data_IF_580656474872
#
_entry.id   IF_580656474872
#
_cell.length_a   1.000
_cell.length_b   1.000
_cell.length_c   1.000
_cell.angle_alpha   90.00
_cell.angle_beta   90.00
_cell.angle_gamma   90.00
#
_symmetry.space_group_name_H-M   'P 1'
#
loop_
_entity.id
_entity.type
_entity.pdbx_description
1 polymer ?
#
# COMPACT_ATOMS: atom_id res chain seq x y z
N UNK A 1 37.47 -6.99 4.01
CA UNK A 1 36.94 -7.86 4.99
C UNK A 1 35.42 -7.01 5.88
N UNK A 2 35.85 -6.69 6.90
CA UNK A 2 34.99 -5.83 8.04
C UNK A 2 34.09 -4.79 6.50
N UNK A 3 34.90 -3.78 6.26
CA UNK A 3 33.76 -2.75 5.65
C UNK A 3 33.35 -3.30 4.32
N UNK A 4 33.44 -4.52 3.63
CA UNK A 4 32.10 -5.25 2.76
C UNK A 4 31.02 -5.61 3.86
N UNK A 5 31.53 -6.15 4.91
CA UNK A 5 30.63 -6.72 5.79
C UNK A 5 29.41 -5.28 6.37
N UNK A 6 30.37 -4.57 6.64
CA UNK A 6 29.03 -3.31 6.87
C UNK A 6 28.51 -2.79 5.38
N UNK A 7 28.72 -2.72 4.56
CA UNK A 7 28.36 -2.39 3.25
C UNK A 7 27.00 -3.37 3.17
N UNK A 8 27.03 -4.97 3.32
CA UNK A 8 26.33 -5.85 2.93
C UNK A 8 25.36 -5.42 4.85
N UNK A 9 25.65 -5.23 5.53
CA UNK A 9 24.90 -4.86 6.98
C UNK A 9 23.90 -4.00 6.01
N UNK A 10 24.11 -2.94 6.13
CA UNK A 10 23.85 -1.44 5.29
C UNK A 10 22.78 -1.50 4.47
N UNK A 11 23.13 -2.24 3.57
CA UNK A 11 22.23 -2.40 2.39
C UNK A 11 21.11 -3.44 2.41
N UNK A 12 21.94 -4.24 3.97
CA UNK A 12 20.42 -4.98 4.40
C UNK A 12 19.31 -4.36 5.00
N UNK A 13 20.15 -3.47 6.08
CA UNK A 13 19.02 -2.71 6.85
C UNK A 13 17.96 -1.79 5.94
N UNK A 14 18.63 -1.24 4.91
CA UNK A 14 17.77 -0.51 3.98
C UNK A 14 16.95 -1.16 3.23
N UNK A 15 16.95 -2.02 2.99
CA UNK A 15 15.99 -2.93 2.12
C UNK A 15 15.54 -3.65 3.25
N UNK A 16 14.97 -3.72 4.52
CA UNK A 16 14.33 -4.07 5.45
C UNK A 16 12.70 -3.17 5.68
N UNK A 17 13.01 -2.32 4.59
CA UNK A 17 11.45 -1.57 3.92
C UNK A 17 10.84 -1.86 2.72
N UNK A 18 10.83 -3.29 2.36
CA UNK A 18 10.09 -3.68 1.68
C UNK A 18 8.49 -3.25 1.96
N UNK A 19 8.29 -1.97 2.08
CA UNK A 19 6.80 -2.34 2.23
C UNK A 19 6.13 -2.68 1.00
N UNK A 20 5.37 -4.02 1.33
CA UNK A 20 4.79 -4.80 0.46
C UNK A 20 3.28 -3.84 0.51
N UNK A 21 3.22 -2.75 -0.77
CA UNK A 21 2.42 -2.44 -1.36
C UNK A 21 2.24 -2.97 -2.92
N UNK A 22 2.44 -4.26 -2.90
CA UNK A 22 1.95 -4.79 -4.43
C UNK A 22 0.59 -4.97 -4.11
N UNK A 23 -0.29 -4.08 -4.61
CA UNK A 23 -1.66 -4.27 -4.87
C UNK A 23 -2.57 -4.63 -4.12
N UNK A 24 -3.38 -3.67 -2.74
CA UNK A 24 -4.69 -4.65 -2.41
C UNK A 24 -5.21 -5.11 -2.65
N UNK A 25 -5.84 -6.09 -1.78
CA UNK A 25 -6.84 -6.89 -2.01
C UNK A 25 -8.20 -6.31 -2.86
N UNK A 26 -8.47 -6.65 -3.89
CA UNK A 26 -9.68 -6.39 -4.51
C UNK A 26 -10.70 -6.49 -3.99
N UNK A 27 -11.89 -5.10 -2.95
CA UNK A 27 -12.75 -5.59 -2.42
C UNK A 27 -14.04 -4.48 -3.85
N UNK A 28 -15.47 -4.99 -3.33
CA UNK A 28 -16.23 -4.02 -4.16
C UNK A 28 -16.64 -2.74 -3.14
N UNK A 29 -16.68 -2.05 -3.67
CA UNK A 29 -16.91 -0.59 -3.45
C UNK A 29 -18.35 -0.66 -3.04
N UNK A 30 -18.30 0.07 -1.26
CA UNK A 30 -19.84 0.22 -0.82
C UNK A 30 -19.95 1.50 -0.77
N UNK A 31 -19.46 2.52 -0.46
CA UNK A 31 -19.49 3.21 -0.04
C UNK A 31 -20.61 4.16 -1.48
N UNK A 32 -21.57 4.79 -0.76
CA UNK A 32 -22.02 5.72 -1.60
C UNK A 32 -21.26 6.72 -2.37
N UNK A 33 -20.64 7.36 -1.73
CA UNK A 33 -19.86 8.43 -2.40
C UNK A 33 -19.15 8.32 -3.65
N UNK A 34 -18.83 6.95 -3.11
CA UNK A 34 -17.51 6.08 -4.33
C UNK A 34 -18.32 5.40 -5.51
N UNK A 35 -19.53 5.13 -5.52
CA UNK A 35 -20.16 5.05 -6.79
C UNK A 35 -20.39 5.46 -7.50
N UNK A 36 -20.75 4.76 -8.56
CA UNK A 36 -21.11 5.41 -10.72
C UNK A 36 -19.91 5.89 -11.11
N UNK A 37 -18.37 5.54 -10.38
CA UNK A 37 -17.44 6.14 -11.23
C UNK A 37 -17.02 5.10 -12.64
N UNK A 38 -18.23 4.40 -13.18
CA UNK A 38 -17.81 3.30 -13.97
C UNK A 38 -16.47 2.26 -13.58
N UNK A 39 -16.78 1.79 -12.44
CA UNK A 39 -16.23 0.26 -11.66
C UNK A 39 -16.96 0.51 -10.72
N UNK A 40 -17.27 -0.87 -10.52
CA UNK A 40 -17.19 -1.19 -8.86
C UNK A 40 -16.27 -2.20 -7.72
N UNK A 41 -14.44 -2.34 -8.45
CA UNK A 41 -13.88 -2.49 -7.44
C UNK A 41 -12.90 -1.49 -7.28
N UNK A 42 -12.48 -1.83 -6.07
CA UNK A 42 -11.29 -1.09 -5.28
C UNK A 42 -9.97 -1.92 -4.59
N UNK A 43 -8.68 -1.14 -4.54
CA UNK A 43 -7.72 -2.08 -4.08
C UNK A 43 -7.43 -1.29 -2.65
N UNK A 44 -7.77 -2.28 -1.73
CA UNK A 44 -7.04 -1.75 -0.55
C UNK A 44 -5.99 -2.08 0.65
N UNK A 45 -5.26 -1.40 0.72
CA UNK A 45 -4.79 -0.14 0.88
C UNK A 45 -4.92 0.60 -0.27
N UNK A 46 -4.93 1.99 -0.55
CA UNK A 46 -5.45 2.73 -2.69
C UNK A 46 -3.72 3.06 -1.85
N UNK A 47 -3.93 3.87 -3.49
CA UNK A 47 -2.37 4.55 -3.66
C UNK A 47 -2.55 6.03 -2.33
N UNK A 48 -3.45 6.17 -2.07
CA UNK A 48 -3.12 7.25 -1.05
C UNK A 48 -2.59 6.94 0.24
N UNK A 49 -2.86 5.39 0.21
CA UNK A 49 -2.46 4.67 1.85
C UNK A 49 -3.67 4.57 2.40
N UNK A 50 -4.54 4.86 2.10
CA UNK A 50 -6.17 4.64 2.70
C UNK A 50 -6.29 2.98 2.60
N UNK A 51 -6.40 2.90 4.20
CA UNK A 51 -6.59 1.25 4.61
C UNK A 51 -7.55 0.84 4.32
N UNK A 52 -8.96 1.67 3.95
CA UNK A 52 -10.25 1.16 3.82
C UNK A 52 -11.12 2.15 3.00
N UNK A 53 -12.21 1.67 2.42
CA UNK A 53 -12.88 2.79 1.70
C UNK A 53 -13.49 3.66 2.85
N UNK A 54 -13.81 3.84 4.03
CA UNK A 54 -14.56 4.22 4.99
C UNK A 54 -13.35 5.51 5.20
N UNK A 55 -12.22 5.23 5.09
CA UNK A 55 -10.94 5.93 5.89
C UNK A 55 -10.74 7.10 4.56
N UNK A 56 -11.17 6.37 3.32
CA UNK A 56 -11.36 7.33 1.92
C UNK A 56 -12.19 8.45 1.75
N UNK A 57 -13.44 7.81 2.46
CA UNK A 57 -14.97 8.47 2.14
C UNK A 57 -14.45 10.22 3.28
N UNK A 58 -13.76 9.26 4.05
CA UNK A 58 -13.62 10.70 5.74
C UNK A 58 -12.62 11.79 5.28
N UNK A 59 -11.80 11.22 3.85
CA UNK A 59 -10.86 12.18 3.52
C UNK A 59 -10.89 13.04 2.55
#
# INVERSE_FOLDING_TARGET
>A
MARIFCFLLLVWLVSADQEEVEGGKCERIKLPLCQDLGYNWTAMPNLMGHKDQKEAEEA
#
